data_IF_944445273275
#
_entry.id   IF_944445273275
#
_cell.length_a   1.000
_cell.length_b   1.000
_cell.length_c   1.000
_cell.angle_alpha   90.00
_cell.angle_beta   90.00
_cell.angle_gamma   90.00
#
_symmetry.space_group_name_H-M   'P 1'
#
loop_
_entity.id
_entity.type
_entity.pdbx_description
1 polymer ?
#
# COMPACT_ATOMS: atom_id res chain seq x y z
N UNK A 1 13.54 -18.06 32.08
CA UNK A 1 15.15 -17.07 32.12
C UNK A 1 14.22 -15.80 31.42
N UNK A 2 14.74 -14.19 31.88
CA UNK A 2 14.05 -13.26 31.39
C UNK A 2 14.30 -12.58 30.15
N UNK A 3 13.01 -11.81 29.72
CA UNK A 3 12.78 -11.01 28.06
C UNK A 3 12.45 -10.05 28.79
N UNK A 4 13.17 -8.63 28.79
CA UNK A 4 12.72 -6.98 29.94
C UNK A 4 12.83 -6.06 28.90
N UNK A 5 11.93 -5.68 28.17
CA UNK A 5 12.33 -4.08 27.96
C UNK A 5 11.70 -3.10 28.61
N UNK A 6 12.91 -2.25 29.21
CA UNK A 6 12.67 -1.42 30.14
C UNK A 6 13.16 0.43 29.25
N UNK A 7 12.73 1.11 29.48
CA UNK A 7 13.48 2.57 29.46
C UNK A 7 12.37 3.27 29.91
N UNK A 8 12.69 5.07 30.28
CA UNK A 8 12.36 5.74 30.79
C UNK A 8 12.47 6.97 29.75
N UNK A 9 12.92 7.23 29.50
CA UNK A 9 13.42 8.05 28.56
C UNK A 9 14.22 7.98 26.48
N UNK A 10 15.00 6.78 27.33
CA UNK A 10 15.60 6.25 25.57
C UNK A 10 14.91 5.28 25.03
N UNK A 11 15.40 4.97 23.76
CA UNK A 11 14.88 4.09 22.66
C UNK A 11 15.63 2.54 23.32
N UNK A 12 15.22 1.42 23.21
CA UNK A 12 15.34 0.16 23.09
C UNK A 12 15.68 -0.51 22.25
N UNK A 13 17.01 -1.03 21.71
CA UNK A 13 16.72 -1.90 20.53
C UNK A 13 16.03 -3.37 20.86
N UNK A 14 15.12 -3.72 19.68
CA UNK A 14 14.56 -5.14 20.28
C UNK A 14 15.88 -6.00 18.84
N UNK A 15 15.30 -7.56 19.35
CA UNK A 15 16.67 -8.34 18.43
C UNK A 15 16.87 -7.99 16.54
N UNK A 16 17.16 -8.19 16.15
CA UNK A 16 17.20 -7.79 14.89
C UNK A 16 17.99 -8.60 14.31
N UNK A 17 17.47 -9.18 12.31
CA UNK A 17 18.38 -10.14 11.61
C UNK A 17 16.96 -10.28 10.45
N UNK A 18 17.89 -11.22 10.18
CA UNK A 18 17.00 -11.65 8.26
C UNK A 18 15.65 -12.34 8.24
N UNK A 19 15.14 -12.51 7.47
CA UNK A 19 14.48 -13.68 7.73
C UNK A 19 14.45 -14.89 7.58
N UNK A 20 15.48 -15.45 7.53
CA UNK A 20 16.70 -17.12 7.67
C UNK A 20 17.07 -17.11 8.94
N UNK A 21 17.12 -16.00 9.77
CA UNK A 21 16.95 -15.61 11.06
C UNK A 21 16.13 -15.93 12.25
N UNK A 22 14.66 -16.25 11.67
CA UNK A 22 13.68 -16.29 12.18
C UNK A 22 13.66 -17.36 13.63
N UNK A 23 13.66 -17.37 15.03
CA UNK A 23 13.26 -18.44 15.77
C UNK A 23 13.03 -19.42 15.48
N UNK A 24 13.37 -20.84 14.63
CA UNK A 24 12.83 -22.13 14.54
C UNK A 24 11.36 -21.89 15.61
N UNK A 25 11.48 -21.82 16.65
CA UNK A 25 10.34 -22.35 17.45
C UNK A 25 10.49 -20.81 18.31
N UNK A 26 9.26 -19.47 18.03
CA UNK A 26 9.32 -18.55 18.59
C UNK A 26 7.95 -18.81 19.20
N UNK A 27 8.11 -18.19 20.46
CA UNK A 27 6.51 -17.61 21.70
C UNK A 27 5.99 -16.99 21.56
N UNK A 28 4.68 -17.15 21.40
CA UNK A 28 3.54 -16.02 20.49
C UNK A 28 4.11 -14.34 21.31
N UNK A 29 3.90 -13.49 20.77
CA UNK A 29 4.43 -12.07 20.87
C UNK A 29 5.89 -11.76 20.65
N UNK A 30 6.45 -12.90 20.31
CA UNK A 30 8.14 -12.22 19.95
C UNK A 30 8.26 -11.17 19.22
N UNK A 31 8.37 -10.16 19.87
CA UNK A 31 9.19 -8.72 18.36
C UNK A 31 10.58 -9.34 18.21
N UNK A 32 10.45 -8.58 16.85
CA UNK A 32 12.03 -8.36 16.73
C UNK A 32 11.86 -6.97 14.98
N UNK A 33 13.01 -6.76 14.83
CA UNK A 33 13.43 -6.04 13.53
C UNK A 33 13.91 -6.67 12.57
N UNK A 34 13.29 -7.09 11.27
CA UNK A 34 13.82 -7.92 10.02
C UNK A 34 14.53 -7.06 9.15
N UNK A 35 15.74 -7.14 9.19
CA UNK A 35 16.73 -6.58 7.87
C UNK A 35 16.57 -6.81 6.66
N UNK A 36 15.69 -7.58 5.86
CA UNK A 36 15.34 -7.84 4.67
C UNK A 36 14.03 -7.20 4.34
N UNK A 37 13.60 -7.05 5.11
CA UNK A 37 12.03 -6.48 5.11
C UNK A 37 11.69 -4.97 5.39
N UNK A 38 12.74 -4.44 6.40
CA UNK A 38 12.99 -3.16 7.04
C UNK A 38 11.98 -2.73 7.53
N UNK A 39 11.56 -4.12 8.27
CA UNK A 39 10.03 -3.26 9.45
C UNK A 39 10.39 -3.94 10.62
N UNK A 40 9.75 -4.02 11.71
CA UNK A 40 9.60 -4.44 12.87
C UNK A 40 8.15 -5.53 12.84
N UNK A 41 8.58 -6.56 13.49
CA UNK A 41 7.55 -7.89 12.83
C UNK A 41 7.58 -8.58 14.50
N UNK A 42 5.92 -9.08 15.01
CA UNK A 42 5.59 -9.86 15.98
C UNK A 42 5.40 -11.51 15.46
N UNK A 43 5.50 -12.67 16.30
CA UNK A 43 4.82 -13.75 15.56
C UNK A 43 3.55 -14.13 16.40
N UNK A 44 2.68 -13.93 15.30
CA UNK A 44 1.22 -14.45 16.17
C UNK A 44 1.01 -15.58 16.88
N UNK A 45 2.06 -16.69 16.83
CA UNK A 45 1.78 -18.04 17.29
C UNK A 45 1.71 -19.31 15.97
N UNK A 46 1.50 -18.41 14.62
CA UNK A 46 1.70 -19.35 13.23
C UNK A 46 2.68 -18.76 12.54
N UNK A 47 3.18 -17.39 12.57
CA UNK A 47 3.86 -17.10 11.62
C UNK A 47 4.75 -15.65 11.67
N UNK A 48 5.46 -14.91 11.52
CA UNK A 48 6.22 -13.69 11.67
C UNK A 48 5.42 -12.55 10.98
N UNK A 49 4.29 -11.92 11.08
CA UNK A 49 3.90 -10.45 10.73
C UNK A 49 4.37 -9.26 11.24
N UNK A 50 4.60 -8.44 10.21
CA UNK A 50 5.25 -6.97 10.50
C UNK A 50 3.68 -6.03 11.09
N UNK A 51 4.82 -5.29 11.79
CA UNK A 51 4.00 -4.60 12.67
C UNK A 51 3.84 -3.24 11.40
N UNK A 52 2.74 -2.90 10.87
CA UNK A 52 2.59 -1.53 10.17
C UNK A 52 2.64 -0.69 10.76
N UNK A 53 3.09 0.92 10.44
CA UNK A 53 2.99 1.90 10.81
C UNK A 53 1.90 2.52 11.28
N UNK A 54 1.06 3.11 11.90
CA UNK A 54 -0.05 3.73 12.05
C UNK A 54 -0.17 4.95 11.11
N UNK A 55 -0.27 5.02 10.05
CA UNK A 55 -0.22 6.18 9.32
C UNK A 55 -1.68 6.53 8.73
N UNK A 56 -1.77 7.40 8.69
CA UNK A 56 -3.42 7.87 7.74
C UNK A 56 -2.73 8.68 6.50
N UNK A 57 -3.48 8.04 5.27
CA UNK A 57 -2.93 8.55 4.11
C UNK A 57 -4.22 9.20 3.89
N UNK A 58 -4.22 10.62 3.62
CA UNK A 58 -5.05 11.03 3.43
C UNK A 58 -6.20 10.82 1.61
N UNK A 59 -7.43 10.59 2.04
CA UNK A 59 -7.72 10.03 0.37
C UNK A 59 -7.00 11.21 -0.36
N UNK A 60 -6.63 11.24 -2.08
CA UNK A 60 -6.33 12.04 -2.62
C UNK A 60 -6.82 11.68 -3.72
N UNK A 61 -7.23 12.83 -4.52
CA UNK A 61 -7.67 12.65 -6.38
C UNK A 61 -6.14 12.46 -6.92
N UNK A 62 -5.87 11.96 -7.47
CA UNK A 62 -5.01 11.05 -8.51
C UNK A 62 -5.89 11.22 -10.23
N UNK A 63 -4.52 10.87 -10.96
CA UNK A 63 -5.10 11.16 -12.66
C UNK A 63 -5.76 11.86 -13.22
N UNK A 64 -5.18 12.72 -14.08
CA UNK A 64 -6.10 13.76 -14.51
C UNK A 64 -5.49 13.84 -15.99
N UNK A 65 -6.40 12.92 -16.77
CA UNK A 65 -6.72 12.82 -18.29
C UNK A 65 -7.67 13.65 -18.66
N UNK A 66 -8.18 13.52 -19.97
CA UNK A 66 -9.13 13.77 -20.54
C UNK A 66 -9.48 12.37 -21.67
N UNK A 67 -10.28 12.13 -22.07
CA UNK A 67 -10.38 11.26 -22.39
C UNK A 67 -10.83 11.70 -24.20
N UNK A 68 -10.23 11.07 -24.90
CA UNK A 68 -10.07 11.48 -26.41
C UNK A 68 -11.52 10.32 -27.31
N UNK A 69 -12.29 9.71 -26.93
CA UNK A 69 -12.76 8.79 -27.53
C UNK A 69 -12.25 7.63 -28.21
N UNK A 70 -10.83 7.73 -27.75
CA UNK A 70 -9.86 6.65 -28.56
C UNK A 70 -9.48 5.04 -27.86
N UNK A 71 -8.07 6.53 -27.00
CA UNK A 71 -7.06 5.40 -26.41
C UNK A 71 -7.77 5.36 -24.94
N UNK A 72 -7.43 3.30 -24.93
CA UNK A 72 -8.27 2.70 -24.00
C UNK A 72 -6.98 2.38 -22.88
N UNK A 73 -5.48 2.85 -23.44
CA UNK A 73 -4.53 3.21 -22.17
C UNK A 73 -4.28 4.11 -21.36
N UNK A 74 -3.61 4.56 -20.60
CA UNK A 74 -3.79 6.05 -20.04
C UNK A 74 -2.33 5.37 -19.23
N UNK A 75 -0.33 5.87 -19.56
CA UNK A 75 0.30 5.40 -18.74
C UNK A 75 0.92 6.06 -17.56
N UNK A 76 1.63 6.36 -16.75
CA UNK A 76 2.03 6.78 -15.82
C UNK A 76 0.85 7.71 -14.90
N UNK A 77 -0.64 7.02 -15.08
CA UNK A 77 -1.79 7.33 -14.70
C UNK A 77 -1.61 7.81 -13.16
N UNK A 78 -1.56 6.83 -12.66
CA UNK A 78 -0.96 7.31 -11.22
C UNK A 78 0.29 7.70 -10.65
N UNK A 79 0.44 8.42 -9.44
CA UNK A 79 1.49 9.09 -9.20
C UNK A 79 2.52 8.23 -8.45
N UNK A 80 1.65 6.77 -7.63
CA UNK A 80 2.11 5.86 -6.91
C UNK A 80 1.44 4.47 -7.51
N UNK A 81 1.93 3.35 -7.90
CA UNK A 81 1.57 1.80 -8.26
C UNK A 81 0.01 1.60 -6.86
N UNK A 82 -0.92 1.17 -7.59
CA UNK A 82 -2.05 1.03 -6.39
C UNK A 82 -1.44 -0.39 -6.38
N UNK A 83 -1.78 -1.04 -4.99
CA UNK A 83 -1.27 -2.47 -4.99
C UNK A 83 -2.53 -3.32 -5.80
N UNK A 84 -3.87 -3.10 -5.84
CA UNK A 84 -5.21 -3.58 -6.79
C UNK A 84 -5.86 -2.57 -7.47
N UNK A 85 -6.59 -3.09 -8.03
CA UNK A 85 -7.89 -1.93 -9.18
C UNK A 85 -8.68 -2.04 -7.91
N UNK A 86 -9.25 -2.57 -7.26
CA UNK A 86 -10.31 -2.66 -5.94
C UNK A 86 -9.99 -2.13 -5.14
N UNK A 87 -8.62 -0.87 -4.80
CA UNK A 87 -8.33 -0.50 -3.40
C UNK A 87 -8.48 1.15 -4.79
N UNK A 88 -8.97 1.50 -5.49
CA UNK A 88 -9.61 2.59 -6.42
C UNK A 88 -10.44 3.16 -6.51
N UNK A 89 -11.01 4.18 -6.44
CA UNK A 89 -12.41 4.44 -7.50
C UNK A 89 -12.03 5.54 -8.20
N UNK A 90 -11.71 4.68 -9.55
CA UNK A 90 -11.62 5.71 -10.82
C UNK A 90 -13.52 5.80 -11.38
N UNK A 91 -13.06 7.47 -11.88
CA UNK A 91 -14.43 8.54 -12.36
C UNK A 91 -13.98 8.51 -14.06
N UNK A 92 -14.97 8.05 -14.75
CA UNK A 92 -15.19 8.84 -15.91
C UNK A 92 -16.10 9.59 -16.36
N UNK A 93 -16.14 11.02 -16.30
CA UNK A 93 -17.48 11.70 -16.69
C UNK A 93 -18.06 11.99 -15.51
N UNK A 94 -17.78 11.95 -14.33
CA UNK A 94 -18.61 12.07 -13.17
C UNK A 94 -19.42 10.29 -12.30
N UNK A 95 -19.15 9.32 -13.67
CA UNK A 95 -19.95 7.87 -13.47
C UNK A 95 -19.07 7.38 -13.04
N UNK A 96 -18.76 6.18 -11.53
CA UNK A 96 -17.29 5.45 -11.47
C UNK A 96 -17.25 4.32 -12.11
N UNK A 97 -16.32 3.88 -12.42
CA UNK A 97 -16.10 2.45 -13.10
C UNK A 97 -15.87 1.25 -12.41
N UNK A 98 -16.05 0.25 -12.80
CA UNK A 98 -16.16 -0.99 -11.83
C UNK A 98 -15.15 -1.75 -12.24
N UNK A 99 -14.25 -1.85 -10.82
CA UNK A 99 -12.89 -3.01 -11.17
C UNK A 99 -12.96 -3.84 -12.11
N UNK A 100 -11.90 -4.10 -12.91
CA UNK A 100 -11.89 -5.49 -13.49
C UNK A 100 -12.93 -5.99 -14.71
N UNK A 101 -13.62 -4.79 -14.59
CA UNK A 101 -14.92 -5.32 -16.22
C UNK A 101 -14.80 -3.82 -16.55
N UNK A 102 -14.72 -2.39 -16.00
CA UNK A 102 -14.05 -1.16 -16.67
C UNK A 102 -12.98 -0.71 -16.96
N UNK A 103 -12.24 -1.19 -15.78
CA UNK A 103 -10.69 -0.84 -16.23
C UNK A 103 -9.56 -2.37 -15.15
N UNK A 104 -8.55 -2.09 -15.93
CA UNK A 104 -7.46 -2.78 -15.25
C UNK A 104 -6.36 -2.11 -14.75
N UNK A 105 -5.60 -2.44 -13.63
CA UNK A 105 -3.83 -1.40 -13.22
C UNK A 105 -2.87 -2.88 -13.64
N UNK A 106 -2.33 -1.61 -14.42
CA UNK A 106 -0.85 -2.54 -14.31
C UNK A 106 0.48 -1.66 -13.99
N UNK A 107 1.16 -1.35 -13.00
CA UNK A 107 1.92 -0.77 -12.33
C UNK A 107 1.37 1.07 -12.15
N UNK A 108 1.78 1.83 -12.95
CA UNK A 108 1.11 2.91 -12.86
C UNK A 108 0.31 3.59 -13.96
N UNK A 109 -0.13 2.26 -14.84
CA UNK A 109 -0.64 2.39 -16.04
C UNK A 109 -1.94 1.94 -15.84
N UNK A 110 -3.13 2.72 -16.15
CA UNK A 110 -4.47 2.09 -16.23
C UNK A 110 -4.79 1.76 -17.77
N UNK A 111 -5.97 0.70 -17.84
CA UNK A 111 -6.27 0.60 -18.98
C UNK A 111 -8.04 -0.20 -18.75
N UNK A 112 -8.54 0.65 -19.66
CA UNK A 112 -9.76 1.12 -19.76
C UNK A 112 -10.52 -0.44 -21.14
N UNK A 113 -11.48 -0.74 -20.56
CA UNK A 113 -11.75 -2.04 -21.53
C UNK A 113 -12.74 -1.14 -22.81
N UNK A 114 -13.33 -0.08 -22.74
CA UNK A 114 -13.50 1.35 -23.43
C UNK A 114 -13.17 2.28 -23.42
N UNK A 115 -12.71 3.07 -24.55
CA UNK A 115 -11.85 4.12 -24.58
C UNK A 115 -13.13 5.20 -23.44
N UNK A 116 -12.58 6.05 -23.05
CA UNK A 116 -13.42 7.41 -22.40
C UNK A 116 -13.58 7.93 -23.05
N UNK A 117 -15.20 8.55 -23.45
CA UNK A 117 -15.43 9.52 -24.48
C UNK A 117 -14.84 10.75 -24.23
N UNK A 118 -14.78 11.06 -25.81
CA UNK A 118 -14.29 12.37 -25.71
C UNK A 118 -14.60 13.73 -24.70
N UNK A 119 -13.67 14.43 -24.26
CA UNK A 119 -13.96 15.62 -23.45
C UNK A 119 -14.52 15.32 -21.74
N UNK A 120 -14.59 13.84 -21.75
CA UNK A 120 -14.54 13.41 -20.50
C UNK A 120 -13.54 13.41 -19.96
N UNK A 121 -14.00 14.08 -18.68
CA UNK A 121 -12.31 13.79 -17.46
C UNK A 121 -12.35 12.65 -16.50
N UNK A 122 -11.12 12.21 -16.52
CA UNK A 122 -11.07 10.39 -16.49
C UNK A 122 -10.09 11.10 -15.30
N UNK A 123 -10.30 10.21 -13.40
CA UNK A 123 -9.46 10.30 -12.65
C UNK A 123 -9.83 9.35 -11.16
N UNK A 124 -8.94 9.76 -10.94
CA UNK A 124 -9.25 8.29 -9.47
C UNK A 124 -9.09 9.13 -7.99
N UNK A 125 -9.82 8.42 -6.94
CA UNK A 125 -9.17 8.92 -5.74
C UNK A 125 -8.71 7.25 -5.13
N UNK A 126 -7.14 7.75 -4.69
CA UNK A 126 -6.28 6.89 -3.83
C UNK A 126 -6.04 7.14 -2.27
N UNK A 127 -5.43 5.86 -1.83
CA UNK A 127 -5.25 6.17 -0.56
C UNK A 127 -5.75 5.28 0.48
N UNK A 128 -6.84 4.31 -0.18
CA UNK A 128 -7.35 3.39 0.52
C UNK A 128 -6.97 2.48 1.28
N UNK A 129 -5.38 2.17 0.80
CA UNK A 129 -4.94 0.69 1.08
C UNK A 129 -3.23 0.91 1.89
N UNK A 130 -3.09 2.09 2.01
CA UNK A 130 -1.85 3.25 2.28
C UNK A 130 -1.41 3.59 3.44
N UNK A 131 -0.65 2.93 4.14
CA UNK A 131 -0.31 3.49 5.06
C UNK A 131 1.14 3.92 4.88
N UNK A 132 1.81 5.27 4.82
CA UNK A 132 2.89 5.84 4.83
C UNK A 132 3.40 6.43 6.19
N UNK A 133 4.61 5.47 6.53
CA UNK A 133 5.67 5.94 7.37
C UNK A 133 5.81 7.67 7.51
N UNK A 134 5.36 8.23 7.79
CA UNK A 134 5.42 9.60 8.14
C UNK A 134 6.65 9.52 9.14
N UNK A 135 7.99 10.27 8.55
CA UNK A 135 9.49 10.48 9.41
C UNK A 135 8.57 11.32 10.19
N UNK A 136 8.59 11.19 11.54
CA UNK A 136 8.40 12.24 12.74
C UNK A 136 9.90 13.06 12.78
N UNK A 137 9.33 14.68 12.69
CA UNK A 137 10.56 15.17 12.26
C UNK A 137 10.68 15.59 13.89
#
# INVERSE_FOLDING_TARGET
MGYFLKSKTAGVSTASGTTAERPTVAGKGTFRFNSDTTRMEYYDGTAFRSVTPQGTVAMTRDGNVTGDGSATTFNNFFATAPADENNVIVVVGNVVQEPDQAFTISGRNITFTSAPPNTHRVYAFVGFDTTTTSVLS
#
